data_IF_301891226649
#
_entry.id   IF_301891226649
#
_cell.length_a   1.000
_cell.length_b   1.000
_cell.length_c   1.000
_cell.angle_alpha   90.00
_cell.angle_beta   90.00
_cell.angle_gamma   90.00
#
_symmetry.space_group_name_H-M   'P 1'
#
loop_
_entity.id
_entity.type
_entity.pdbx_description
1 polymer ?
#
# COMPACT_ATOMS: atom_id res chain seq x y z
N UNK A 1 27.18 -21.79 -7.27
CA UNK A 1 27.12 -20.22 -8.00
C UNK A 1 26.94 -20.06 -6.44
N UNK A 2 27.34 -18.63 -6.16
CA UNK A 2 27.35 -17.56 -5.09
C UNK A 2 25.96 -17.19 -4.98
N UNK A 3 25.63 -17.88 -4.05
CA UNK A 3 23.95 -17.10 -2.94
C UNK A 3 24.04 -15.63 -3.37
N UNK A 4 24.12 -14.66 -4.33
CA UNK A 4 24.13 -13.20 -3.99
C UNK A 4 23.51 -13.05 -2.78
N UNK A 5 23.99 -12.38 -1.89
CA UNK A 5 23.29 -11.36 -0.93
C UNK A 5 22.10 -10.73 -1.28
N UNK A 6 20.84 -11.21 -1.11
CA UNK A 6 19.52 -10.24 -1.53
C UNK A 6 19.56 -9.05 -0.27
N UNK A 7 19.61 -7.94 -0.43
CA UNK A 7 19.77 -7.18 0.68
C UNK A 7 18.79 -6.27 0.43
N UNK A 8 17.65 -7.08 0.74
CA UNK A 8 16.19 -6.25 1.19
C UNK A 8 16.72 -4.79 2.08
N UNK A 9 15.85 -3.59 0.88
CA UNK A 9 16.02 -2.76 1.79
C UNK A 9 14.68 -2.44 2.34
N UNK A 10 13.92 -1.89 3.77
CA UNK A 10 12.90 -2.39 3.75
C UNK A 10 12.93 -0.87 4.86
N UNK A 11 11.70 -0.12 4.66
CA UNK A 11 11.35 0.85 5.14
C UNK A 11 10.20 0.82 6.01
N UNK A 12 9.69 1.43 6.75
CA UNK A 12 8.28 1.98 7.45
C UNK A 12 8.01 3.27 7.37
N UNK A 13 6.36 3.10 6.92
CA UNK A 13 5.96 4.59 6.26
C UNK A 13 4.58 4.91 6.96
N UNK A 14 4.73 5.98 7.60
CA UNK A 14 3.15 6.37 8.33
C UNK A 14 1.83 6.30 7.56
N UNK A 15 1.12 6.12 8.01
CA UNK A 15 -0.13 5.71 7.07
C UNK A 15 -0.97 5.70 7.91
N UNK A 16 -1.46 6.37 8.85
CA UNK A 16 -2.43 6.80 9.73
C UNK A 16 -3.79 6.61 9.22
N UNK A 17 -4.96 6.46 10.32
CA UNK A 17 -6.44 6.75 10.04
C UNK A 17 -7.28 5.25 10.15
N UNK A 18 -6.32 4.12 9.07
CA UNK A 18 -7.19 2.83 9.89
C UNK A 18 -7.40 2.55 11.42
N UNK A 19 -5.85 2.65 11.94
CA UNK A 19 -5.99 3.02 13.01
C UNK A 19 -5.03 3.99 13.23
N UNK A 20 -4.76 5.01 14.66
CA UNK A 20 -3.77 6.37 14.28
C UNK A 20 -2.33 5.78 14.11
N UNK A 21 -1.42 4.45 14.66
CA UNK A 21 -0.52 3.92 14.41
C UNK A 21 -0.77 3.27 12.94
N UNK A 22 -1.41 3.33 12.13
CA UNK A 22 -0.93 2.25 11.29
C UNK A 22 0.41 2.47 10.16
N UNK A 23 0.70 1.17 9.52
CA UNK A 23 1.87 1.23 9.06
C UNK A 23 1.89 1.11 7.82
N UNK A 24 2.44 1.13 6.90
CA UNK A 24 3.02 0.32 5.51
C UNK A 24 4.53 0.50 5.68
N UNK A 25 4.54 -0.68 4.65
CA UNK A 25 6.03 -1.30 4.29
C UNK A 25 7.12 -0.52 2.70
N UNK A 26 7.53 0.06 3.00
CA UNK A 26 8.29 0.44 1.30
C UNK A 26 9.35 -0.67 1.77
N UNK A 27 9.77 -1.69 -0.04
CA UNK A 27 10.57 -2.45 0.42
C UNK A 27 11.01 -2.78 -1.40
N UNK A 28 12.61 -2.40 -1.45
CA UNK A 28 13.03 -3.15 -2.62
C UNK A 28 13.30 -4.30 -2.89
N UNK A 29 12.90 -5.10 -3.01
CA UNK A 29 13.15 -6.32 -3.73
C UNK A 29 13.62 -6.77 -5.15
N UNK A 30 13.86 -7.95 -5.45
CA UNK A 30 13.71 -8.46 -7.13
C UNK A 30 12.29 -9.58 -7.20
N UNK A 31 12.02 -9.76 -8.34
CA UNK A 31 10.73 -10.56 -9.12
C UNK A 31 11.57 -12.18 -9.29
N UNK A 32 10.91 -12.85 -9.90
CA UNK A 32 11.69 -14.22 -10.09
C UNK A 32 12.80 -14.15 -11.37
N UNK A 33 12.44 -13.13 -11.74
CA UNK A 33 13.33 -12.73 -13.29
C UNK A 33 14.62 -12.24 -12.74
N UNK A 34 14.68 -11.55 -11.48
CA UNK A 34 16.49 -10.82 -10.99
C UNK A 34 15.60 -9.50 -11.24
N UNK A 35 15.01 -8.73 -11.86
CA UNK A 35 14.71 -7.81 -11.56
C UNK A 35 14.46 -6.28 -10.55
N UNK A 36 15.24 -5.34 -10.59
CA UNK A 36 14.89 -4.67 -9.32
C UNK A 36 13.62 -4.13 -9.43
N UNK A 37 12.74 -4.00 -8.13
CA UNK A 37 11.54 -3.52 -8.26
C UNK A 37 11.11 -2.81 -6.98
N UNK A 38 10.16 -1.81 -6.61
CA UNK A 38 9.21 -1.28 -5.69
C UNK A 38 8.27 -1.77 -4.95
N UNK A 39 8.65 -2.04 -3.86
CA UNK A 39 7.13 -2.57 -3.13
C UNK A 39 6.40 -1.70 -2.17
N UNK A 40 5.38 -1.01 -2.60
CA UNK A 40 4.80 -0.41 -1.16
C UNK A 40 3.61 -1.23 -0.37
N UNK A 41 4.46 -1.98 0.21
CA UNK A 41 2.79 -2.64 1.41
C UNK A 41 2.09 -1.72 1.67
N UNK A 42 0.46 -1.13 1.66
CA UNK A 42 -0.16 -0.61 1.58
C UNK A 42 -1.16 -0.63 2.61
N UNK A 43 -0.76 -2.08 3.72
CA UNK A 43 -1.95 -2.62 4.76
C UNK A 43 -3.14 -1.88 4.50
N UNK A 44 -3.85 -2.03 5.56
CA UNK A 44 -5.18 -2.31 6.26
C UNK A 44 -5.26 -0.39 5.52
N UNK A 45 -4.77 0.64 5.54
CA UNK A 45 -5.35 2.08 4.79
C UNK A 45 -5.66 1.99 2.86
N UNK A 46 -5.29 1.00 2.38
CA UNK A 46 -5.44 0.27 0.98
C UNK A 46 -6.15 -1.51 1.26
N UNK A 47 -7.63 -1.34 1.05
CA UNK A 47 -8.04 -3.12 1.21
C UNK A 47 -8.04 -3.79 -0.39
N UNK A 48 -8.05 -3.07 -1.44
CA UNK A 48 -8.23 -3.41 -2.50
C UNK A 48 -7.67 -2.27 -3.58
N UNK A 49 -7.09 -2.54 -5.02
CA UNK A 49 -6.29 -2.05 -5.78
C UNK A 49 -7.90 -0.86 -6.50
N UNK A 50 -8.97 -1.21 -6.48
CA UNK A 50 -9.83 -0.19 -6.60
C UNK A 50 -9.00 1.59 -6.44
N UNK A 51 -9.08 1.42 -4.59
CA UNK A 51 -8.77 2.40 -3.84
C UNK A 51 -7.70 3.23 -4.25
N UNK A 52 -6.79 2.58 -5.22
CA UNK A 52 -5.98 3.15 -5.92
C UNK A 52 -6.05 4.34 -6.50
N UNK A 53 -7.14 3.61 -7.36
CA UNK A 53 -7.78 4.61 -8.83
C UNK A 53 -8.91 5.59 -8.09
N UNK A 54 -9.22 4.72 -7.23
CA UNK A 54 -10.20 5.93 -6.75
C UNK A 54 -10.51 6.13 -5.29
N UNK A 55 -9.20 7.07 -5.42
CA UNK A 55 -9.45 7.69 -3.47
C UNK A 55 -10.33 8.43 -2.92
N UNK A 56 -10.96 8.63 -3.86
CA UNK A 56 -12.09 9.57 -3.35
C UNK A 56 -13.65 8.63 -2.85
N UNK A 57 -13.11 7.31 -2.98
CA UNK A 57 -14.23 6.18 -2.62
C UNK A 57 -15.07 6.29 -1.70
N UNK A 58 -16.68 6.59 -1.57
CA UNK A 58 -16.98 6.61 -0.28
C UNK A 58 -16.75 5.54 0.67
N UNK A 59 -17.05 5.68 2.19
CA UNK A 59 -16.72 4.89 3.18
C UNK A 59 -18.26 4.49 3.78
N UNK A 60 -17.96 2.67 3.82
CA UNK A 60 -19.37 2.19 4.43
C UNK A 60 -19.47 2.64 5.89
N UNK A 61 -20.58 2.66 6.20
CA UNK A 61 -21.23 3.34 7.36
C UNK A 61 -21.71 1.92 8.62
N UNK A 62 -21.80 2.05 9.43
CA UNK A 62 -22.50 1.43 10.73
C UNK A 62 -21.35 0.38 11.27
N UNK A 63 -20.34 0.85 11.23
CA UNK A 63 -19.18 0.31 12.23
C UNK A 63 -19.18 0.70 13.91
N UNK A 64 -18.93 -0.05 14.71
CA UNK A 64 -18.73 0.32 16.25
C UNK A 64 -17.51 1.04 16.25
N UNK A 65 -17.22 2.01 15.31
CA UNK A 65 -15.78 3.11 16.04
C UNK A 65 -16.16 4.34 15.83
N UNK A 66 -15.44 5.21 16.01
CA UNK A 66 -15.01 6.94 16.11
C UNK A 66 -15.90 7.51 15.40
N UNK A 67 -15.86 6.91 13.77
CA UNK A 67 -16.30 7.85 12.53
C UNK A 67 -17.19 6.85 11.87
N UNK A 68 -18.01 5.77 12.68
CA UNK A 68 -18.74 4.88 12.32
C UNK A 68 -18.25 3.79 11.33
N UNK A 69 -17.15 4.37 10.42
CA UNK A 69 -16.44 3.45 9.55
C UNK A 69 -15.87 2.02 10.16
N UNK A 70 -14.74 1.25 9.10
CA UNK A 70 -14.19 0.73 9.34
C UNK A 70 -12.79 1.64 9.84
N UNK A 71 -12.49 2.78 9.60
CA UNK A 71 -11.43 3.50 9.93
C UNK A 71 -11.48 4.33 11.34
N UNK A 72 -10.47 4.57 11.69
CA UNK A 72 -10.88 5.32 12.83
C UNK A 72 -10.78 6.57 12.47
N UNK A 73 -10.41 7.20 11.38
CA UNK A 73 -9.71 8.72 11.07
C UNK A 73 -9.99 8.67 9.02
N UNK A 74 -11.67 9.09 8.97
CA UNK A 74 -11.35 9.20 7.60
C UNK A 74 -10.73 9.99 6.48
N UNK A 75 -10.37 11.41 6.98
CA UNK A 75 -9.54 12.03 6.39
C UNK A 75 -8.07 11.86 6.23
N UNK A 76 -6.85 11.30 7.33
CA UNK A 76 -6.21 10.96 7.51
C UNK A 76 -6.28 9.64 5.99
N UNK A 77 -6.90 8.39 6.31
CA UNK A 77 -7.04 7.52 5.29
C UNK A 77 -7.21 8.03 3.86
N UNK A 78 -7.77 9.19 3.59
CA UNK A 78 -8.16 9.31 2.64
C UNK A 78 -6.75 10.37 1.65
N UNK A 79 -6.25 11.03 2.94
CA UNK A 79 -4.97 11.82 2.54
C UNK A 79 -3.90 10.61 2.06
N UNK A 80 -3.68 9.36 2.57
CA UNK A 80 -2.97 8.39 2.28
C UNK A 80 -3.24 8.03 1.35
N UNK A 81 -4.38 7.73 1.05
CA UNK A 81 -4.73 6.96 -0.15
C UNK A 81 -4.31 7.94 -1.66
N UNK A 82 -4.54 9.34 -1.35
CA UNK A 82 -4.88 10.44 -2.05
C UNK A 82 -2.45 10.23 -2.36
N UNK A 83 -2.24 10.27 -1.38
CA UNK A 83 -0.31 10.45 -1.67
C UNK A 83 0.06 8.75 -2.19
N UNK A 84 -0.78 7.44 -1.96
CA UNK A 84 -0.32 6.47 -2.25
C UNK A 84 -0.65 6.42 -4.03
N UNK A 85 -2.22 6.80 -4.51
CA UNK A 85 -2.53 6.98 -6.00
C UNK A 85 -1.52 8.21 -6.76
N UNK A 86 -1.26 9.22 -5.88
CA UNK A 86 -0.43 9.94 -6.62
C UNK A 86 1.21 9.74 -6.89
N UNK A 87 1.94 8.73 -5.97
CA UNK A 87 2.91 7.95 -5.94
C UNK A 87 3.01 6.86 -7.18
N UNK A 88 2.09 6.05 -7.03
CA UNK A 88 1.68 4.88 -8.50
C UNK A 88 1.88 5.68 -9.70
N UNK A 89 1.30 6.99 -9.99
CA UNK A 89 1.03 7.72 -10.94
C UNK A 89 2.33 8.47 -11.01
N UNK A 90 3.91 8.67 -10.26
CA UNK A 90 4.47 9.03 -10.62
C UNK A 90 5.51 8.40 -10.77
N UNK A 91 5.41 7.37 -10.23
CA UNK A 91 6.91 6.64 -9.98
C UNK A 91 6.40 4.92 -10.08
N UNK A 92 5.23 4.66 -10.67
CA UNK A 92 4.83 3.18 -11.15
C UNK A 92 5.61 2.74 -12.58
N UNK A 93 5.96 3.50 -13.66
CA UNK A 93 6.48 3.29 -14.71
C UNK A 93 8.44 3.30 -14.15
N UNK A 94 8.26 4.63 -14.14
CA UNK A 94 10.19 4.67 -13.62
C UNK A 94 10.60 3.58 -12.85
N UNK A 95 10.31 3.70 -11.92
CA UNK A 95 10.67 3.25 -10.64
C UNK A 95 9.91 1.02 -10.65
N UNK A 96 9.38 0.92 -11.65
CA UNK A 96 8.65 0.10 -11.48
C UNK A 96 8.04 -0.14 -9.72
N UNK A 97 7.38 0.60 -9.50
CA UNK A 97 6.64 0.66 -7.98
C UNK A 97 5.18 -0.06 -8.36
N UNK A 98 5.27 -1.25 -7.75
CA UNK A 98 4.31 -2.01 -7.03
C UNK A 98 3.22 -1.40 -5.80
N UNK A 99 2.25 -1.08 -5.46
CA UNK A 99 0.86 -1.22 -4.41
C UNK A 99 0.82 -1.89 -4.44
N UNK A 100 0.95 -2.80 -3.01
CA UNK A 100 0.01 -4.09 -2.79
C UNK A 100 -1.03 -3.48 -1.62
N UNK A 101 -2.54 -3.75 -2.19
CA UNK A 101 -3.06 -3.55 -0.78
C UNK A 101 -2.93 -4.93 -0.42
N UNK A 102 -3.83 -4.92 1.04
CA UNK A 102 -4.35 -5.97 2.30
C UNK A 102 -4.91 -6.97 1.92
N UNK A 103 -6.13 -6.68 1.35
CA UNK A 103 -6.85 -7.89 1.37
C UNK A 103 -6.66 -8.19 -0.42
N UNK A 104 -6.14 -8.22 -1.00
CA UNK A 104 -6.39 -9.01 -2.71
C UNK A 104 -5.92 -10.48 -2.64
N UNK A 105 -6.08 -11.26 -3.12
CA UNK A 105 -5.83 -12.41 -3.57
C UNK A 105 -4.23 -12.35 -4.17
N UNK A 106 -3.74 -13.36 -3.49
CA UNK A 106 -2.31 -13.50 -3.68
C UNK A 106 -2.26 -13.98 -5.53
N UNK A 107 -2.22 -13.14 -6.25
CA UNK A 107 -2.23 -13.43 -7.70
C UNK A 107 -0.39 -14.06 -7.86
N UNK A 108 -0.32 -15.29 -8.32
CA UNK A 108 1.06 -16.00 -8.54
C UNK A 108 1.52 -15.68 -9.90
N UNK A 109 1.19 -14.63 -10.65
CA UNK A 109 1.53 -13.89 -11.98
C UNK A 109 2.58 -12.99 -11.42
N UNK A 110 3.19 -12.25 -10.37
CA UNK A 110 3.78 -11.11 -10.25
C UNK A 110 5.26 -11.69 -10.17
#
# INVERSE_FOLDING_TARGET
>A
MPIGTASILFWVVQTPGHYPENLSGLVRTKNHQDERRWVLLAGDCMHCYDLLHYPEAPFDTGMPTASDTIYEDVDDVREVRRKMASLKQAYGDELELFVWPAHVEASEEM
#
